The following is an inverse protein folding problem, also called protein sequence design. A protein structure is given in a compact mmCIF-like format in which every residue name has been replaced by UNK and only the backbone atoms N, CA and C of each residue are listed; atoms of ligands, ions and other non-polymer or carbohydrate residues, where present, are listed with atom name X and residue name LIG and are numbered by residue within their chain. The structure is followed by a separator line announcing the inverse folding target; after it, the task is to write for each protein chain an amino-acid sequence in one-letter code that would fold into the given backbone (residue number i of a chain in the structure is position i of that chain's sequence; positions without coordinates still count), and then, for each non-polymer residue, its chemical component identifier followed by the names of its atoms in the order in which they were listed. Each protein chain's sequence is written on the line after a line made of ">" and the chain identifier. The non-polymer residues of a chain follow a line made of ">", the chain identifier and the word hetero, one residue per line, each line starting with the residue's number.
data_IF_924574337527
#
_entry.id   IF_924574337527
#
_cell.length_a   1.000
_cell.length_b   1.000
_cell.length_c   1.000
_cell.angle_alpha   90.00
_cell.angle_beta   90.00
_cell.angle_gamma   90.00
#
_symmetry.space_group_name_H-M   'P 1'
#
loop_
_entity.id
_entity.type
_entity.pdbx_description
1 polymer ?
#
# COMPACT_ATOMS: atom_id res chain seq x y z
N UNK A 1 4.80 -35.05 -8.72
CA UNK A 1 3.45 -33.94 -8.10
C UNK A 1 3.62 -33.47 -6.55
N UNK A 2 4.24 -34.16 -5.67
CA UNK A 2 4.25 -33.79 -4.25
C UNK A 2 5.85 -32.66 -4.23
N UNK A 3 5.88 -32.62 -4.81
CA UNK A 3 7.83 -31.16 -4.93
C UNK A 3 6.74 -30.13 -4.80
N UNK A 4 5.69 -29.97 -6.17
CA UNK A 4 4.48 -28.39 -6.37
C UNK A 4 3.89 -28.23 -4.92
N UNK A 5 3.46 -29.18 -4.44
CA UNK A 5 2.83 -28.92 -3.28
C UNK A 5 3.25 -28.28 -2.17
N UNK A 6 4.30 -28.83 -1.83
CA UNK A 6 5.15 -28.48 -0.45
C UNK A 6 5.44 -26.78 -0.53
N UNK A 7 5.97 -26.47 -2.16
CA UNK A 7 6.83 -25.68 -2.06
C UNK A 7 5.42 -24.06 -2.16
N UNK A 8 4.52 -24.85 -2.70
CA UNK A 8 3.16 -23.56 -2.25
C UNK A 8 2.92 -23.56 -1.19
N UNK A 9 2.80 -24.68 -0.36
CA UNK A 9 2.73 -24.42 1.43
C UNK A 9 3.72 -23.47 1.91
N UNK A 10 4.87 -24.15 1.48
CA UNK A 10 5.81 -22.74 2.05
C UNK A 10 5.87 -21.50 2.13
N UNK A 11 5.59 -21.08 0.54
CA UNK A 11 5.43 -19.36 0.07
C UNK A 11 4.20 -19.17 1.00
N UNK A 12 2.57 -19.72 1.02
CA UNK A 12 1.89 -19.13 1.64
C UNK A 12 1.88 -18.92 3.31
N UNK A 13 2.99 -20.00 3.89
CA UNK A 13 3.09 -20.17 5.24
C UNK A 13 3.66 -18.77 5.76
N UNK A 14 5.14 -18.75 5.08
CA UNK A 14 5.55 -17.35 4.64
C UNK A 14 5.06 -16.18 4.28
N UNK A 15 4.36 -16.01 3.34
CA UNK A 15 3.26 -14.63 3.14
C UNK A 15 2.23 -14.32 4.02
N UNK A 16 1.76 -15.84 4.79
CA UNK A 16 0.69 -15.32 6.14
C UNK A 16 1.62 -14.66 7.60
N UNK A 17 2.82 -15.36 7.32
CA UNK A 17 3.81 -14.77 8.69
C UNK A 17 4.22 -13.61 8.70
N UNK A 18 4.83 -13.59 7.19
CA UNK A 18 5.50 -11.96 7.00
C UNK A 18 4.29 -10.58 6.73
N UNK A 19 3.35 -11.10 6.14
CA UNK A 19 2.03 -10.29 6.93
C UNK A 19 1.53 -10.03 8.11
N UNK A 20 1.83 -10.72 9.36
CA UNK A 20 1.73 -10.60 10.26
C UNK A 20 2.63 -9.63 11.07
N UNK A 21 3.81 -9.88 10.81
CA UNK A 21 5.02 -9.53 11.18
C UNK A 21 4.99 -7.68 10.77
N UNK A 22 4.40 -7.57 9.43
CA UNK A 22 4.88 -6.12 8.94
C UNK A 22 3.12 -5.63 9.55
N UNK A 23 1.94 -6.42 9.45
CA UNK A 23 1.07 -5.80 10.16
C UNK A 23 1.55 -4.93 11.65
N UNK A 24 2.29 -6.05 12.94
CA UNK A 24 2.46 -5.53 13.92
C UNK A 24 3.25 -4.38 13.84
N UNK A 25 4.28 -4.34 12.93
CA UNK A 25 5.75 -3.75 12.57
C UNK A 25 4.67 -2.36 12.66
N UNK A 26 3.73 -1.77 11.71
CA UNK A 26 3.28 -1.21 11.57
C UNK A 26 2.42 -0.47 12.46
N UNK A 27 1.27 -1.15 13.03
CA UNK A 27 1.09 -0.99 13.84
C UNK A 27 1.56 -0.25 14.96
N UNK A 28 2.62 -1.29 15.78
CA UNK A 28 3.37 -0.51 16.92
C UNK A 28 4.36 1.28 16.16
N UNK A 29 4.76 1.27 14.86
CA UNK A 29 5.46 2.36 14.27
C UNK A 29 4.63 3.77 14.50
N UNK A 30 2.93 3.40 14.05
CA UNK A 30 1.72 4.22 14.33
C UNK A 30 2.06 4.37 15.26
N UNK A 31 1.32 3.77 16.27
CA UNK A 31 1.16 4.33 17.36
C UNK A 31 2.23 5.18 18.31
N UNK A 32 3.75 4.94 17.82
CA UNK A 32 4.48 5.45 18.56
C UNK A 32 4.54 6.82 17.70
N UNK A 33 4.67 7.04 16.48
CA UNK A 33 4.71 8.26 15.57
C UNK A 33 3.20 8.66 15.89
N UNK A 34 2.26 8.94 15.82
CA UNK A 34 1.07 9.53 16.48
C UNK A 34 0.45 9.42 17.49
N UNK A 35 1.73 8.81 18.69
CA UNK A 35 1.58 9.47 19.94
C UNK A 35 0.00 8.87 20.70
N UNK A 36 -0.35 7.25 19.76
CA UNK A 36 -1.71 7.16 20.25
C UNK A 36 -2.43 7.19 20.07
N UNK A 37 -2.70 8.49 18.75
CA UNK A 37 -3.83 8.65 17.68
C UNK A 37 -4.84 7.27 16.86
N UNK A 38 -5.76 7.01 17.32
CA UNK A 38 -6.27 5.65 17.05
C UNK A 38 -6.24 5.61 15.54
N UNK A 39 -6.77 6.61 14.75
CA UNK A 39 -6.98 6.51 13.84
C UNK A 39 -5.83 6.37 12.66
N UNK A 40 -4.20 6.77 12.98
CA UNK A 40 -3.09 6.11 12.88
C UNK A 40 -2.65 4.85 13.15
N UNK A 41 -3.06 4.56 14.32
CA UNK A 41 -2.61 3.74 15.23
C UNK A 41 -3.10 2.14 14.13
N UNK A 42 -4.75 2.65 13.69
CA UNK A 42 -5.01 1.46 13.07
C UNK A 42 -4.65 1.30 11.89
N UNK A 43 -4.85 2.62 10.93
CA UNK A 43 -4.37 2.98 9.69
C UNK A 43 -3.15 2.97 9.41
N UNK A 44 -2.16 2.32 10.24
CA UNK A 44 -0.06 2.34 10.08
C UNK A 44 -0.24 0.74 10.10
N UNK A 45 -1.41 -0.29 10.45
CA UNK A 45 -1.15 -1.73 10.30
C UNK A 45 -1.21 -2.26 8.94
N UNK A 46 -2.24 -1.28 7.90
CA UNK A 46 -2.56 -1.59 6.88
C UNK A 46 -1.23 -0.90 5.98
N UNK A 47 -0.72 0.18 6.29
CA UNK A 47 -0.11 0.73 5.72
C UNK A 47 1.28 -0.06 5.42
N UNK A 48 2.04 -0.69 6.84
CA UNK A 48 2.99 -1.42 7.25
C UNK A 48 2.73 -3.08 6.41
N UNK A 49 1.78 -3.55 6.15
CA UNK A 49 1.46 -4.41 5.02
C UNK A 49 1.90 -4.37 3.64
N UNK A 50 0.69 -2.91 2.90
CA UNK A 50 1.02 -2.28 1.98
C UNK A 50 2.53 -2.60 1.63
N UNK A 51 3.35 -2.05 2.54
CA UNK A 51 5.17 -1.89 2.39
C UNK A 51 6.03 -3.00 1.74
N UNK A 52 4.82 -3.62 3.17
CA UNK A 52 5.73 -4.97 2.76
C UNK A 52 5.08 -5.78 1.85
N UNK A 53 4.17 -5.42 1.11
CA UNK A 53 3.45 -6.54 0.32
C UNK A 53 4.66 -6.95 -1.28
N UNK A 54 5.64 -6.06 -1.35
CA UNK A 54 6.15 -6.52 -2.76
C UNK A 54 7.10 -7.41 -2.70
N UNK A 55 7.79 -8.24 -1.40
CA UNK A 55 8.73 -8.88 -1.20
C UNK A 55 7.95 -9.98 0.05
N UNK A 56 6.64 -9.73 -0.04
CA UNK A 56 6.35 -10.24 1.28
C UNK A 56 6.20 -12.03 1.49
N UNK A 57 6.51 -12.42 -0.10
CA UNK A 57 6.72 -14.13 -0.28
C UNK A 57 8.26 -14.23 -0.11
N UNK A 58 9.23 -13.72 0.17
CA UNK A 58 10.50 -13.63 -0.13
C UNK A 58 11.33 -13.11 0.97
N UNK A 59 11.14 -12.21 1.87
CA UNK A 59 11.17 -11.51 2.92
C UNK A 59 11.13 -13.10 3.63
N UNK A 60 12.71 -12.26 4.90
CA UNK A 60 12.60 -12.78 6.10
C UNK A 60 11.50 -11.72 7.30
N UNK A 61 10.90 -13.00 8.09
CA UNK A 61 10.09 -12.08 8.91
C UNK A 61 10.34 -10.61 9.68
N UNK A 62 11.39 -10.81 10.17
CA UNK A 62 12.17 -9.58 10.86
C UNK A 62 12.36 -8.41 9.98
N UNK A 63 12.64 -8.90 8.92
CA UNK A 63 12.89 -7.83 7.42
C UNK A 63 11.05 -7.29 7.05
N UNK A 64 10.20 -8.31 6.94
CA UNK A 64 9.20 -7.51 6.61
C UNK A 64 8.81 -6.85 8.20
N UNK A 65 8.54 -6.67 9.09
CA UNK A 65 8.48 -6.41 10.19
C UNK A 65 8.79 -4.42 10.03
N UNK A 66 10.43 -4.76 10.00
CA UNK A 66 10.96 -3.56 10.09
C UNK A 66 11.23 -2.52 9.03
N UNK A 67 10.57 -3.07 7.62
CA UNK A 67 10.07 -2.94 5.97
C UNK A 67 8.71 -1.92 6.50
N UNK A 68 7.54 -2.52 7.43
CA UNK A 68 6.54 -2.34 7.43
C UNK A 68 6.58 -0.89 8.53
N UNK A 69 7.27 -0.95 9.60
CA UNK A 69 8.01 0.13 10.27
C UNK A 69 8.46 1.60 9.56
N UNK A 70 9.26 0.90 8.91
CA UNK A 70 9.94 2.06 8.13
C UNK A 70 8.87 2.94 7.01
N UNK A 71 7.87 1.90 6.51
CA UNK A 71 6.74 2.40 5.28
C UNK A 71 5.98 3.34 6.36
N UNK A 72 5.48 2.99 7.34
CA UNK A 72 4.87 3.70 8.09
C UNK A 72 5.36 5.13 8.67
N UNK A 73 6.71 5.06 9.18
CA UNK A 73 7.06 6.57 9.54
C UNK A 73 6.48 7.57 8.01
N UNK A 74 7.63 6.81 6.74
CA UNK A 74 7.73 7.64 5.71
C UNK A 74 6.11 8.17 5.32
N UNK A 75 5.01 7.27 5.41
CA UNK A 75 3.48 7.47 4.54
C UNK A 75 3.25 8.13 5.86
N UNK A 76 3.12 8.51 6.79
CA UNK A 76 2.84 9.82 7.98
C UNK A 76 3.15 10.60 7.65
N UNK A 77 4.88 10.64 7.74
CA UNK A 77 5.40 12.30 7.28
C UNK A 77 4.86 13.07 6.07
N UNK A 78 4.94 11.59 4.96
CA UNK A 78 4.64 12.62 3.67
C UNK A 78 2.77 12.82 3.22
N UNK A 79 2.02 12.44 4.77
CA UNK A 79 0.90 12.42 4.18
C UNK A 79 0.66 14.10 4.91
N UNK A 80 1.33 14.19 5.89
CA UNK A 80 1.23 15.69 6.57
C UNK A 80 1.47 16.82 5.64
N UNK A 81 3.06 16.29 5.12
CA UNK A 81 3.87 17.07 4.26
C UNK A 81 2.97 17.77 2.83
N UNK A 82 1.95 16.64 2.47
CA UNK A 82 1.32 17.30 1.17
C UNK A 82 0.44 17.55 1.62
N UNK A 83 -0.76 17.42 2.73
CA UNK A 83 -1.66 18.29 3.47
C UNK A 83 -1.43 19.78 3.30
N UNK A 84 -0.13 20.17 4.01
CA UNK A 84 0.53 21.38 4.94
C UNK A 84 0.55 21.89 3.50
N UNK A 85 1.78 21.57 2.37
CA UNK A 85 2.32 21.81 1.32
C UNK A 85 1.27 22.28 0.20
N UNK A 86 0.01 21.42 -0.26
CA UNK A 86 -0.34 21.16 -1.26
C UNK A 86 -2.09 21.74 -0.83
N UNK A 87 -2.39 21.47 -0.19
CA UNK A 87 -3.54 21.81 0.44
C UNK A 87 -4.66 21.10 0.33
N UNK A 88 -4.30 19.18 0.02
CA UNK A 88 -4.65 17.80 -0.64
C UNK A 88 -4.96 17.57 0.92
N UNK A 89 -6.68 17.35 1.00
CA UNK A 89 -7.10 16.46 1.97
C UNK A 89 -7.02 15.25 1.33
N UNK A 90 -6.11 14.04 2.52
CA UNK A 90 -6.84 12.82 2.39
C UNK A 90 -7.33 12.07 3.61
N UNK A 91 -8.57 12.66 3.94
CA UNK A 91 -9.27 12.61 5.15
C UNK A 91 -9.11 11.28 5.68
N UNK A 92 -9.33 9.84 4.40
CA UNK A 92 -9.14 8.66 5.13
C UNK A 92 -7.67 8.16 5.25
N UNK A 93 -6.72 8.75 4.64
CA UNK A 93 -5.72 8.59 4.81
C UNK A 93 -5.23 7.43 3.60
N UNK A 94 -6.52 6.94 2.23
CA UNK A 94 -6.09 6.46 1.31
C UNK A 94 -4.56 6.66 0.74
N UNK A 95 -4.53 7.71 0.31
CA UNK A 95 -3.23 8.10 -0.55
C UNK A 95 -2.03 7.55 0.19
N UNK A 96 -1.70 7.94 1.61
CA UNK A 96 -0.75 7.76 2.36
C UNK A 96 -0.45 6.19 2.80
N UNK A 97 -1.69 5.20 3.01
CA UNK A 97 -1.74 3.87 3.07
C UNK A 97 -1.50 3.10 1.81
N UNK A 98 -2.26 3.60 0.60
CA UNK A 98 -1.75 2.63 -0.63
C UNK A 98 -0.39 3.11 -1.06
N UNK A 99 -0.57 4.82 -1.23
CA UNK A 99 0.12 5.44 -2.56
C UNK A 99 1.39 4.91 -1.79
N UNK A 100 1.63 6.05 -1.01
CA UNK A 100 3.16 6.22 -0.61
C UNK A 100 3.70 4.93 0.04
N UNK A 101 3.14 4.17 0.80
CA UNK A 101 3.28 3.24 1.59
C UNK A 101 3.81 2.37 0.55
N UNK A 102 3.15 2.04 -0.51
CA UNK A 102 3.09 1.28 -1.61
C UNK A 102 4.32 1.63 -2.45
N UNK A 103 4.18 2.92 -2.71
CA UNK A 103 5.79 3.60 -3.59
C UNK A 103 6.54 3.08 -3.16
N UNK A 104 6.85 3.42 -1.75
CA UNK A 104 8.44 3.04 -1.27
C UNK A 104 8.16 1.87 -0.54
N UNK A 105 7.76 0.99 -0.78
CA UNK A 105 7.76 -0.33 -0.35
C UNK A 105 8.46 -1.31 -1.85
N UNK A 106 8.12 -0.82 -2.95
CA UNK A 106 8.59 -1.28 -4.12
C UNK A 106 9.76 -0.70 -4.39
N UNK A 107 10.12 0.19 -3.89
CA UNK A 107 11.74 1.08 -4.28
C UNK A 107 12.55 0.43 -2.90
N UNK A 108 12.06 -0.12 -1.46
CA UNK A 108 12.69 -0.63 -0.76
C UNK A 108 12.92 -2.44 -1.32
N UNK A 109 12.05 -2.97 -1.79
CA UNK A 109 12.24 -4.32 -2.22
C UNK A 109 12.97 -4.31 -3.39
N UNK A 110 13.33 -3.22 -4.15
CA UNK A 110 14.63 -3.41 -4.97
C UNK A 110 15.77 -3.60 -4.38
N UNK A 111 15.73 -2.38 -3.40
CA UNK A 111 17.20 -2.82 -2.82
C UNK A 111 17.58 -3.89 -1.79
N UNK A 112 16.21 -4.30 -0.82
CA UNK A 112 16.57 -5.34 -0.05
C UNK A 112 16.65 -7.16 -0.79
N UNK A 113 16.11 -6.71 -2.00
CA UNK A 113 15.57 -8.39 -2.36
C UNK A 113 16.83 -8.16 -3.89
N UNK A 114 17.82 -7.33 -3.83
CA UNK A 114 18.63 -7.17 -5.04
C UNK A 114 19.29 -8.37 -5.48
N UNK A 115 18.93 -8.66 -6.77
CA UNK A 115 19.40 -10.18 -7.57
C UNK A 115 18.40 -11.33 -7.14
N UNK A 116 17.40 -11.55 -6.73
CA UNK A 116 17.02 -12.56 -6.36
C UNK A 116 15.54 -12.53 -7.71
N UNK A 117 15.32 -13.54 -7.50
CA UNK A 117 14.22 -13.65 -8.74
C UNK A 117 12.54 -12.94 -8.14
N UNK A 118 11.80 -12.48 -9.76
CA UNK A 118 11.25 -12.27 -9.16
C UNK A 118 9.84 -12.52 -9.18
N UNK A 119 10.00 -13.59 -8.95
CA UNK A 119 9.13 -14.83 -8.18
C UNK A 119 9.33 -15.41 -7.37
N UNK A 120 8.54 -16.22 -5.98
CA UNK A 120 9.21 -16.99 -5.32
C UNK A 120 9.56 -18.56 -5.46
N UNK A 121 9.15 -18.68 -7.10
CA UNK A 121 9.66 -20.14 -7.78
C UNK A 121 11.11 -19.90 -8.74
N UNK A 122 11.56 -20.77 -8.08
CA UNK A 122 12.96 -21.15 -8.42
C UNK A 122 13.34 -20.39 -9.92
N UNK A 123 13.97 -19.89 -10.41
CA UNK A 123 14.86 -19.49 -11.19
C UNK A 123 14.46 -19.90 -12.86
N UNK A 124 13.44 -19.71 -13.90
CA UNK A 124 14.00 -20.71 -14.86
C UNK A 124 12.58 -21.00 -15.60
N UNK A 125 11.60 -20.80 -15.10
CA UNK A 125 10.11 -21.29 -15.95
C UNK A 125 9.32 -20.50 -15.48
N UNK A 126 8.89 -19.98 -16.59
CA UNK A 126 7.98 -19.19 -16.99
C UNK A 126 7.31 -20.09 -17.48
N UNK A 127 5.76 -20.51 -17.41
CA UNK A 127 4.89 -21.29 -18.38
C UNK A 127 5.30 -21.02 -20.13
N UNK A 128 6.05 -20.19 -20.29
CA UNK A 128 6.70 -19.89 -21.70
C UNK A 128 7.98 -20.34 -22.03
N UNK A 129 8.41 -21.03 -21.02
CA UNK A 129 10.10 -21.36 -20.81
C UNK A 129 11.09 -20.09 -20.78
N UNK A 130 10.75 -18.88 -20.83
CA UNK A 130 11.22 -17.91 -20.25
C UNK A 130 12.06 -18.03 -19.06
N UNK A 131 12.74 -17.72 -18.90
CA UNK A 131 13.25 -17.22 -17.36
C UNK A 131 12.95 -16.01 -16.71
N UNK A 132 12.53 -15.80 -15.21
CA UNK A 132 12.45 -14.89 -14.53
C UNK A 132 13.72 -13.45 -14.63
N UNK A 133 13.10 -12.48 -14.70
CA UNK A 133 13.85 -11.40 -14.34
C UNK A 133 14.11 -11.16 -12.70
N UNK A 134 15.72 -10.31 -12.56
CA UNK A 134 15.97 -10.22 -11.30
C UNK A 134 15.44 -9.03 -10.49
N UNK A 135 14.68 -9.43 -9.61
CA UNK A 135 14.45 -7.98 -8.76
C UNK A 135 15.90 -6.70 -8.73
N UNK A 136 15.79 -5.53 -9.35
CA UNK A 136 16.84 -4.51 -8.78
C UNK A 136 16.32 -3.27 -8.96
N UNK A 137 16.51 -2.43 -8.13
CA UNK A 137 16.43 -1.22 -7.60
C UNK A 137 15.91 -0.26 -8.49
N UNK A 138 16.53 -0.53 -10.16
CA UNK A 138 16.25 0.64 -10.82
C UNK A 138 14.86 -0.02 -11.81
N UNK A 139 14.62 -1.31 -12.16
CA UNK A 139 12.95 -2.03 -12.41
C UNK A 139 12.46 -1.64 -11.20
N UNK A 140 12.58 -1.91 -9.97
CA UNK A 140 11.37 -1.52 -9.23
C UNK A 140 10.97 0.00 -8.64
N UNK A 141 11.81 0.45 -8.37
CA UNK A 141 11.56 2.52 -9.13
C UNK A 141 10.71 2.75 -9.95
N UNK A 142 11.20 2.33 -11.51
CA UNK A 142 10.43 2.56 -12.57
C UNK A 142 9.17 1.60 -12.63
N UNK A 143 8.82 0.65 -11.88
CA UNK A 143 7.44 -0.24 -11.98
C UNK A 143 6.60 0.31 -11.23
N UNK A 144 7.52 1.06 -10.15
CA UNK A 144 6.58 1.84 -9.14
C UNK A 144 5.92 3.42 -9.57
N UNK A 145 6.62 4.10 -10.84
CA UNK A 145 6.37 4.96 -11.06
C UNK A 145 5.30 4.89 -12.13
N UNK A 146 5.30 3.49 -12.82
CA UNK A 146 4.20 3.12 -13.94
C UNK A 146 2.87 2.59 -12.76
N UNK A 147 3.24 2.32 -12.09
CA UNK A 147 1.81 2.06 -11.12
C UNK A 147 1.20 3.03 -10.56
N UNK A 148 2.21 4.04 -10.21
CA UNK A 148 1.51 5.07 -9.11
C UNK A 148 0.55 6.13 -10.51
N UNK A 149 2.03 6.77 -11.14
CA UNK A 149 1.37 7.69 -11.92
C UNK A 149 1.02 7.02 -13.32
N UNK A 150 1.35 6.15 -13.80
CA UNK A 150 0.36 5.57 -15.05
C UNK A 150 -0.75 5.17 -15.26
N UNK A 151 -0.74 3.95 -13.98
CA UNK A 151 -2.43 2.94 -14.01
C UNK A 151 -3.03 3.71 -12.57
N UNK A 152 -2.58 4.50 -11.82
CA UNK A 152 -3.29 5.37 -10.49
C UNK A 152 -3.75 6.43 -10.99
N UNK A 153 -2.77 7.23 -10.99
CA UNK A 153 -2.90 9.21 -10.98
C UNK A 153 -3.62 9.61 -11.98
N UNK A 154 -3.39 9.34 -13.33
CA UNK A 154 -3.80 9.23 -14.71
C UNK A 154 -5.12 9.00 -14.96
N UNK A 155 -5.33 7.53 -15.07
CA UNK A 155 -6.76 7.20 -14.87
C UNK A 155 -8.00 7.51 -14.05
N UNK A 156 -6.85 7.46 -12.69
CA UNK A 156 -8.06 8.42 -11.68
C UNK A 156 -8.53 9.82 -11.90
N UNK A 157 -7.33 10.95 -12.33
CA UNK A 157 -7.52 11.83 -12.56
C UNK A 157 -8.35 12.04 -14.08
N UNK A 158 -8.84 11.77 -14.91
CA UNK A 158 -9.46 11.34 -16.05
C UNK A 158 -10.70 11.27 -15.63
N UNK A 159 -10.84 9.98 -14.76
CA UNK A 159 -12.37 9.54 -14.23
C UNK A 159 -13.02 10.83 -13.66
N UNK A 160 -12.19 11.27 -12.62
CA UNK A 160 -12.40 12.46 -11.74
C UNK A 160 -12.96 13.23 -12.24
N UNK A 161 -12.43 14.15 -13.20
CA UNK A 161 -12.52 15.11 -14.19
C UNK A 161 -14.27 14.93 -15.23
N UNK A 162 -14.29 13.83 -15.03
CA UNK A 162 -15.22 13.37 -16.03
C UNK A 162 -16.72 13.33 -14.77
N UNK A 163 -16.81 12.77 -13.94
CA UNK A 163 -18.02 12.63 -12.63
C UNK A 163 -17.98 14.18 -12.57
N UNK A 164 -16.43 14.83 -12.51
CA UNK A 164 -16.79 16.18 -12.18
C UNK A 164 -17.65 17.39 -13.19
N UNK A 165 -17.36 17.23 -14.47
CA UNK A 165 -17.91 17.67 -15.41
C UNK A 165 -19.59 17.33 -15.34
N UNK A 166 -19.82 16.21 -15.09
CA UNK A 166 -21.02 15.72 -15.35
C UNK A 166 -22.14 16.03 -13.75
N UNK A 167 -21.45 16.79 -12.66
CA UNK A 167 -22.25 16.97 -11.69
C UNK A 167 -21.92 16.06 -10.57
N UNK A 168 -21.42 14.86 -10.64
CA UNK A 168 -21.54 13.67 -9.88
C UNK A 168 -20.26 13.28 -8.89
N UNK A 169 -19.27 14.26 -8.76
CA UNK A 169 -17.96 14.09 -8.05
C UNK A 169 -18.30 14.37 -6.68
N UNK A 170 -18.41 15.48 -6.30
CA UNK A 170 -19.45 15.86 -5.07
C UNK A 170 -20.54 15.93 -4.81
N UNK A 171 -21.11 15.57 -3.37
CA UNK A 171 -22.17 15.65 -2.92
C UNK A 171 -22.19 17.38 -2.18
N UNK A 172 -23.44 18.07 -2.29
CA UNK A 172 -24.55 19.62 -1.88
C UNK A 172 -22.84 19.90 -0.57
N UNK A 173 -22.60 20.99 -1.22
CA UNK A 173 -21.83 21.55 -0.01
C UNK A 173 -22.55 21.94 1.55
N UNK A 174 -23.82 21.92 1.51
CA UNK A 174 -24.67 21.70 3.04
C UNK A 174 -24.27 20.30 3.63
N UNK A 175 -25.07 19.41 2.50
CA UNK A 175 -24.96 17.56 3.21
C UNK A 175 -23.55 17.39 3.56
N UNK A 176 -22.24 17.92 2.66
CA UNK A 176 -21.07 18.24 3.73
C UNK A 176 -20.76 18.35 4.34
N UNK A 177 -21.03 19.52 4.89
CA UNK A 177 -21.15 20.49 5.84
C UNK A 177 -21.67 20.02 6.84
N UNK A 178 -22.93 19.13 7.22
CA UNK A 178 -23.51 18.60 8.10
C UNK A 178 -23.10 17.34 8.46
N UNK A 179 -22.33 16.30 7.28
CA UNK A 179 -22.08 15.43 7.60
C UNK A 179 -23.02 14.12 6.84
N UNK A 180 -22.67 13.18 5.78
CA UNK A 180 -23.65 11.86 5.48
C UNK A 180 -24.18 11.16 6.31
N UNK A 181 -23.46 11.10 7.44
CA UNK A 181 -24.75 10.18 8.72
C UNK A 181 -25.53 11.10 9.02
N UNK A 182 -25.82 12.21 9.48
CA UNK A 182 -26.34 13.04 9.71
C UNK A 182 -27.54 13.13 8.77
N UNK A 183 -27.55 13.52 7.64
CA UNK A 183 -28.29 13.22 6.38
C UNK A 183 -29.34 11.42 6.12
N UNK A 184 -28.55 10.75 6.28
CA UNK A 184 -28.74 9.17 6.50
C UNK A 184 -29.73 9.22 7.58
N UNK A 185 -29.21 9.61 8.96
CA UNK A 185 -30.32 9.64 9.84
C UNK A 185 -31.42 10.49 9.86
N UNK A 186 -31.47 11.50 8.95
CA UNK A 186 -32.65 12.27 8.94
C UNK A 186 -33.85 11.70 8.15
N UNK A 187 -33.53 11.48 7.00
CA UNK A 187 -33.93 10.24 6.16
C UNK A 187 -34.82 9.03 6.49
N UNK A 188 -33.68 8.77 7.31
CA UNK A 188 -34.37 7.07 7.76
C UNK A 188 -35.38 7.41 9.12
N UNK A 189 -35.96 8.34 9.45
CA UNK A 189 -37.09 9.10 10.63
C UNK A 189 -38.22 9.48 9.42
N UNK A 190 -38.00 9.86 8.17
CA UNK A 190 -39.66 9.73 7.19
C UNK A 190 -40.16 8.45 6.74
#
# INVERSE_FOLDING_TARGET
>A
PRYFSSAASDVYKRQTFNFLMSLSGGLLAGYWIAKGDPFWTYSSGLAGVICASAGNDLYHPIQSMIIGMIGVVIAYKLHYWVERKFKIDDAVGAVAVHGYAGFVGLVICGFVLNGYPSSGYSVGAMWDGTTYATINPLGQFIGAIIMFVVLGLIPGYIIAKVLNGMGKLRIPREVEIAGLDYEMMESAKE
#
